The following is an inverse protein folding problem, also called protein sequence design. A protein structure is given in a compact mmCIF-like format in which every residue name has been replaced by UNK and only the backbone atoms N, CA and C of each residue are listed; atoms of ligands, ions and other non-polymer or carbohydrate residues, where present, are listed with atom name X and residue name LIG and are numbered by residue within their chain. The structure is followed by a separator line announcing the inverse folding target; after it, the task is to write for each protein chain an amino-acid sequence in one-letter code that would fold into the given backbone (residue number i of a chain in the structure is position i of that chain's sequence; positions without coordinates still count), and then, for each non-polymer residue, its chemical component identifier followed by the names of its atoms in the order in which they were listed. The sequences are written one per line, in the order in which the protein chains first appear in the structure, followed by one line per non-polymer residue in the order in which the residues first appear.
data_IF_380184248431
#
_entry.id   IF_380184248431
#
_cell.length_a   1.000
_cell.length_b   1.000
_cell.length_c   1.000
_cell.angle_alpha   90.00
_cell.angle_beta   90.00
_cell.angle_gamma   90.00
#
_symmetry.space_group_name_H-M   'P 1'
#
loop_
_entity.id
_entity.type
_entity.pdbx_description
1 polymer ?
#
# COMPACT_ATOMS: atom_id res chain seq x y z
N UNK A 1 12.97 -18.66 -1.64
CA UNK A 1 12.68 -19.00 0.10
C UNK A 1 12.44 -17.20 0.23
N UNK A 2 11.15 -17.05 0.46
CA UNK A 2 10.23 -15.59 1.19
C UNK A 2 10.34 -15.59 2.72
N UNK A 3 11.52 -14.50 2.55
CA UNK A 3 11.26 -13.60 4.34
C UNK A 3 10.17 -13.30 5.00
N UNK A 4 10.04 -14.69 6.25
CA UNK A 4 8.60 -13.78 6.90
C UNK A 4 8.61 -12.45 7.34
N UNK A 5 7.13 -12.01 7.67
CA UNK A 5 7.09 -10.35 8.36
C UNK A 5 8.02 -10.71 9.45
N UNK A 6 8.77 -9.58 9.71
CA UNK A 6 9.42 -9.58 11.15
C UNK A 6 8.00 -8.93 11.96
N UNK A 7 8.17 -9.27 12.94
CA UNK A 7 7.61 -9.23 14.48
C UNK A 7 6.72 -8.17 14.39
N UNK A 8 7.90 -7.35 14.25
CA UNK A 8 7.30 -5.66 14.68
C UNK A 8 6.33 -5.17 13.97
N UNK A 9 6.73 -5.61 12.54
CA UNK A 9 5.62 -5.05 11.49
C UNK A 9 4.39 -5.82 11.58
N UNK A 10 4.62 -6.62 12.53
CA UNK A 10 3.16 -7.67 12.74
C UNK A 10 1.70 -6.90 14.44
N UNK A 11 3.04 -6.80 14.87
CA UNK A 11 2.34 -5.61 15.67
C UNK A 11 1.88 -4.37 15.88
N UNK A 12 2.84 -3.40 15.11
CA UNK A 12 2.37 -2.28 14.58
C UNK A 12 1.10 -2.44 13.64
N UNK A 13 0.72 -3.56 12.24
CA UNK A 13 -0.49 -3.16 11.77
C UNK A 13 -1.63 -3.39 12.73
N UNK A 14 -1.60 -4.22 13.33
CA UNK A 14 -2.43 -4.86 14.40
C UNK A 14 -3.20 -3.53 14.82
N UNK A 15 -1.58 -2.92 16.17
CA UNK A 15 -1.88 -1.67 16.06
C UNK A 15 -3.09 -0.65 15.31
N UNK A 16 -2.63 -0.21 14.34
CA UNK A 16 -3.20 0.50 13.34
C UNK A 16 -4.90 -0.21 13.14
N UNK A 17 -4.96 -0.93 12.51
CA UNK A 17 -6.33 -2.07 12.65
C UNK A 17 -7.36 -1.66 13.99
N UNK A 18 -6.56 -1.91 14.86
CA UNK A 18 -7.35 -1.53 16.55
C UNK A 18 -7.75 -0.46 16.16
N UNK A 19 -6.85 0.68 15.93
CA UNK A 19 -7.67 2.25 15.77
C UNK A 19 -8.20 2.57 15.08
N UNK A 20 -8.81 1.32 14.19
CA UNK A 20 -9.92 2.17 13.07
C UNK A 20 -8.83 2.18 11.50
N UNK A 21 -7.67 2.57 11.82
CA UNK A 21 -6.73 2.85 10.45
C UNK A 21 -6.52 2.01 9.28
N UNK A 22 -6.66 2.09 8.55
CA UNK A 22 -6.68 1.39 7.04
C UNK A 22 -5.15 1.09 7.29
N UNK A 23 -4.58 -0.22 6.74
CA UNK A 23 -3.47 -0.05 6.51
C UNK A 23 -3.16 -0.74 4.73
N UNK A 24 -2.47 -0.33 4.01
CA UNK A 24 -2.11 -0.98 2.59
C UNK A 24 -0.66 -1.21 2.50
N UNK A 25 -0.63 -1.93 1.75
CA UNK A 25 0.55 -2.56 1.57
C UNK A 25 1.22 -2.46 -0.37
N UNK A 26 2.01 -1.02 -0.58
CA UNK A 26 2.49 -1.06 -1.75
C UNK A 26 3.82 -1.47 -1.87
N UNK A 27 4.22 -2.50 -3.11
CA UNK A 27 5.34 -3.62 -2.72
C UNK A 27 5.97 -3.26 -3.99
N UNK A 28 7.24 -3.91 -4.58
CA UNK A 28 7.98 -4.41 -5.68
C UNK A 28 7.88 -5.50 -5.76
N UNK A 29 7.25 -6.59 -5.54
CA UNK A 29 7.07 -7.81 -5.17
C UNK A 29 5.70 -8.25 -6.09
N UNK A 30 6.30 -9.86 -6.57
CA UNK A 30 4.94 -10.53 -6.96
C UNK A 30 3.64 -10.50 -6.34
N UNK A 31 2.30 -10.53 -6.94
CA UNK A 31 1.47 -10.22 -6.48
C UNK A 31 0.65 -11.28 -5.68
N UNK A 32 1.30 -12.78 -5.69
CA UNK A 32 1.26 -13.79 -5.01
C UNK A 32 1.91 -13.51 -3.65
N UNK A 33 2.86 -12.82 -3.53
CA UNK A 33 4.06 -12.75 -2.58
C UNK A 33 2.97 -12.03 -1.49
N UNK A 34 3.00 -10.56 -2.24
CA UNK A 34 2.06 -9.25 -1.69
C UNK A 34 0.98 -9.83 -1.23
N UNK A 35 -0.40 -10.62 -1.67
CA UNK A 35 -1.00 -11.44 -1.20
C UNK A 35 -0.83 -12.17 0.32
N UNK A 36 -0.23 -13.23 -0.14
CA UNK A 36 0.75 -14.31 0.84
C UNK A 36 1.49 -13.20 2.28
N UNK A 37 2.23 -12.05 1.99
CA UNK A 37 2.58 -11.15 3.16
C UNK A 37 1.61 -10.60 3.71
N UNK A 38 0.31 -9.79 2.66
CA UNK A 38 -0.51 -8.96 3.37
C UNK A 38 -1.87 -10.43 4.02
N UNK A 39 -2.20 -11.15 4.03
CA UNK A 39 -2.43 -12.45 5.04
C UNK A 39 -1.84 -12.61 6.41
N UNK A 40 -0.60 -12.59 5.90
CA UNK A 40 0.28 -12.68 7.65
C UNK A 40 0.10 -11.96 8.25
N UNK A 41 0.32 -10.42 7.37
CA UNK A 41 0.42 -8.84 8.38
C UNK A 41 -1.32 -8.44 9.03
N UNK A 42 -2.45 -9.68 8.74
CA UNK A 42 -3.46 -9.04 8.40
C UNK A 42 -3.94 -7.58 7.95
N UNK A 43 -3.72 -7.53 6.94
CA UNK A 43 -3.97 -6.53 5.93
C UNK A 43 -5.41 -6.84 5.39
N UNK A 44 -6.02 -5.60 5.18
CA UNK A 44 -7.67 -6.29 5.07
C UNK A 44 -8.08 -7.20 3.40
N UNK A 45 -8.15 -6.86 2.83
CA UNK A 45 -8.82 -7.00 1.28
C UNK A 45 -7.13 -8.06 0.88
N UNK A 46 -6.46 -8.79 1.10
CA UNK A 46 -5.56 -9.69 1.00
C UNK A 46 -5.81 -10.35 0.22
N UNK A 47 -7.26 -10.95 -0.35
CA UNK A 47 -7.09 -11.70 -1.36
C UNK A 47 -6.97 -11.65 -2.62
N UNK A 48 -6.71 -10.22 -2.84
CA UNK A 48 -6.74 -9.51 -4.35
C UNK A 48 -5.70 -8.66 -4.24
N UNK A 49 -5.28 -8.52 -5.23
CA UNK A 49 -3.90 -7.49 -5.14
C UNK A 49 -4.04 -6.71 -6.83
N UNK A 50 -3.82 -5.61 -6.98
CA UNK A 50 -3.19 -4.66 -8.38
C UNK A 50 -2.01 -4.77 -8.31
N UNK A 51 -1.82 -4.63 -9.83
CA UNK A 51 -0.26 -4.73 -10.04
C UNK A 51 0.07 -3.08 -10.65
N UNK A 52 1.56 -2.78 -10.66
CA UNK A 52 1.68 -1.29 -10.83
C UNK A 52 0.68 -1.42 -12.69
N UNK A 53 1.73 -2.37 -13.35
CA UNK A 53 1.07 -2.27 -15.04
C UNK A 53 -0.46 -1.79 -14.71
N UNK A 54 -1.39 -2.41 -14.10
CA UNK A 54 -2.35 -1.89 -14.22
C UNK A 54 -3.04 -0.68 -13.82
N UNK A 55 -2.52 -0.19 -12.77
CA UNK A 55 -2.45 1.25 -12.37
C UNK A 55 -1.91 2.24 -13.46
N UNK A 56 -1.18 1.99 -14.30
CA UNK A 56 -0.65 2.40 -15.11
C UNK A 56 -1.46 3.02 -16.41
N UNK A 57 -2.16 2.04 -16.69
CA UNK A 57 -3.73 2.61 -17.86
C UNK A 57 -4.63 2.61 -17.22
N UNK A 58 -5.00 3.38 -15.90
CA UNK A 58 -5.78 4.11 -15.09
C UNK A 58 -5.89 5.44 -15.09
N UNK A 59 -6.78 6.01 -15.56
CA UNK A 59 -6.75 7.51 -15.18
C UNK A 59 -7.46 7.76 -13.87
N UNK A 60 -7.08 8.78 -13.63
CA UNK A 60 -7.26 9.36 -12.09
C UNK A 60 -8.17 8.77 -11.33
N UNK A 61 -9.30 8.97 -12.14
CA UNK A 61 -10.76 8.69 -11.47
C UNK A 61 -10.44 7.35 -11.40
N UNK A 62 -10.61 6.14 -11.91
CA UNK A 62 -10.21 4.86 -11.92
C UNK A 62 -9.34 4.46 -10.84
N UNK A 63 -8.36 5.09 -10.65
CA UNK A 63 -7.21 5.49 -9.67
C UNK A 63 -7.56 5.57 -8.24
N UNK A 64 -8.54 6.32 -8.17
CA UNK A 64 -9.08 6.96 -7.11
C UNK A 64 -10.12 5.42 -6.35
N UNK A 65 -10.80 5.22 -7.44
CA UNK A 65 -11.57 4.00 -7.23
C UNK A 65 -11.03 2.83 -6.79
N UNK A 66 -9.62 2.35 -7.41
CA UNK A 66 -8.91 1.35 -7.33
C UNK A 66 -8.12 1.59 -5.95
N UNK A 67 -7.66 2.71 -5.54
CA UNK A 67 -7.18 3.04 -4.22
C UNK A 67 -7.92 2.87 -3.34
N UNK A 68 -9.08 2.81 -3.53
CA UNK A 68 -10.32 2.80 -2.20
C UNK A 68 -10.89 1.21 -1.98
N UNK A 69 -11.01 0.73 -2.91
CA UNK A 69 -10.96 -1.21 -2.96
C UNK A 69 -9.80 -2.28 -2.52
N UNK A 70 -8.90 -1.68 -2.93
CA UNK A 70 -7.59 -2.67 -3.16
C UNK A 70 -6.63 -2.34 -1.83
N UNK A 71 -6.18 -3.12 -1.32
CA UNK A 71 -5.33 -3.14 -0.19
C UNK A 71 -4.02 -3.29 -0.49
N UNK A 72 -4.39 -4.45 -1.38
CA UNK A 72 -2.34 -4.77 -1.75
C UNK A 72 -2.39 -4.26 -2.93
N UNK A 73 -0.96 -3.63 -3.64
CA UNK A 73 -0.74 -2.94 -4.61
C UNK A 73 0.71 -3.80 -4.72
N UNK A 74 1.08 -4.57 -6.02
CA UNK A 74 2.21 -5.14 -6.57
C UNK A 74 2.91 -4.86 -7.42
N UNK A 75 4.02 -4.92 -7.41
CA UNK A 75 5.41 -4.33 -8.94
C UNK A 75 5.18 -3.29 -8.79
N UNK A 76 5.25 -2.33 -7.98
CA UNK A 76 4.85 -1.20 -7.90
C UNK A 76 6.09 -0.13 -8.29
N UNK A 77 6.45 0.98 -9.19
CA UNK A 77 7.24 2.04 -9.49
C UNK A 77 7.00 3.02 -7.83
N UNK A 78 8.05 3.65 -8.06
CA UNK A 78 8.09 4.70 -7.66
C UNK A 78 7.15 5.98 -7.71
N UNK A 79 6.67 6.12 -8.90
CA UNK A 79 5.58 6.90 -10.13
C UNK A 79 4.28 6.36 -8.69
N UNK A 80 4.10 5.03 -9.14
CA UNK A 80 2.59 4.25 -8.40
C UNK A 80 2.23 4.87 -7.44
N UNK A 81 3.57 4.57 -6.56
CA UNK A 81 3.09 5.54 -4.85
C UNK A 81 2.88 6.77 -4.75
N UNK A 82 3.45 7.65 -5.24
CA UNK A 82 3.08 9.04 -5.85
C UNK A 82 1.66 8.82 -5.81
N UNK A 83 0.93 8.95 -6.92
CA UNK A 83 -0.28 8.24 -7.92
C UNK A 83 -1.17 7.89 -6.84
N UNK A 84 -1.05 7.30 -6.11
CA UNK A 84 -1.71 6.06 -5.04
C UNK A 84 -1.96 7.51 -3.52
N UNK A 85 -0.76 7.54 -3.43
CA UNK A 85 -1.44 8.82 -2.32
C UNK A 85 -1.93 9.94 -2.62
N UNK A 86 -1.64 10.18 -3.88
CA UNK A 86 -2.12 11.73 -4.26
C UNK A 86 -3.99 11.20 -4.15
N UNK A 87 -4.31 10.17 -4.95
CA UNK A 87 -5.68 9.61 -5.24
C UNK A 87 -6.21 9.21 -4.02
N UNK A 88 -5.33 8.89 -2.97
CA UNK A 88 -6.39 8.64 -1.84
C UNK A 88 -6.42 10.42 -1.29
N UNK A 89 -5.82 10.91 -0.85
CA UNK A 89 -5.55 12.10 -0.69
C UNK A 89 -6.62 13.10 -1.41
N UNK A 90 -6.64 13.03 -2.55
CA UNK A 90 -8.04 13.62 -3.06
C UNK A 90 -8.91 13.41 -2.81
N UNK A 91 -9.63 12.16 -2.08
CA UNK A 91 -10.80 11.63 -1.68
C UNK A 91 -10.74 12.21 -0.29
N UNK A 92 -9.86 13.26 0.47
CA UNK A 92 -10.02 13.53 1.25
C UNK A 92 -9.50 12.70 3.13
N UNK A 93 -9.02 11.81 2.26
CA UNK A 93 -8.13 10.73 3.69
C UNK A 93 -6.87 11.09 4.06
N UNK A 94 -6.35 11.31 5.17
CA UNK A 94 -4.97 11.81 5.96
C UNK A 94 -4.31 10.49 5.72
N UNK A 95 -3.11 10.63 4.50
CA UNK A 95 -2.83 9.29 4.84
C UNK A 95 -1.21 9.19 4.82
N UNK A 96 -0.51 8.61 5.86
CA UNK A 96 0.58 7.89 6.08
C UNK A 96 1.64 7.06 5.65
N UNK A 97 2.73 7.08 4.88
CA UNK A 97 3.07 6.63 4.02
C UNK A 97 4.51 6.03 5.06
N UNK A 98 4.94 4.50 5.21
CA UNK A 98 6.49 4.32 6.02
C UNK A 98 7.01 3.51 4.86
N UNK A 99 8.48 2.88 5.00
CA UNK A 99 9.19 2.37 4.32
C UNK A 99 10.42 3.32 3.50
N UNK A 100 11.62 2.40 3.17
CA UNK A 100 12.50 2.68 2.42
C UNK A 100 12.01 2.96 1.40
N UNK A 101 12.05 4.93 1.01
CA UNK A 101 12.23 5.50 0.10
C UNK A 101 13.32 5.76 -0.91
N UNK A 102 13.42 5.13 -1.61
CA UNK A 102 15.00 5.66 -2.81
C UNK A 102 14.53 7.14 -3.03
N UNK A 103 15.77 8.21 -2.63
CA UNK A 103 15.48 9.69 -2.69
C UNK A 103 14.73 10.33 -3.58
N UNK A 104 13.68 10.76 -2.89
CA UNK A 104 12.89 11.97 -2.89
C UNK A 104 11.37 12.26 -3.15
N UNK A 105 11.03 12.57 -1.93
CA UNK A 105 9.56 13.01 -2.16
C UNK A 105 9.51 14.40 -1.19
N UNK A 106 9.26 15.75 -1.68
CA UNK A 106 9.03 17.00 -1.18
C UNK A 106 7.61 17.16 -0.41
N UNK A 107 7.16 16.98 0.81
CA UNK A 107 6.42 16.77 1.67
C UNK A 107 5.74 15.62 1.99
N UNK A 108 6.33 14.80 3.56
CA UNK A 108 5.72 13.92 3.97
C UNK A 108 6.39 14.03 5.46
N UNK A 109 5.87 14.62 6.38
CA UNK A 109 6.00 14.29 7.37
C UNK A 109 6.50 12.94 8.33
N UNK A 110 7.41 12.43 8.27
CA UNK A 110 7.50 10.64 9.28
C UNK A 110 7.02 11.32 10.51
N UNK A 111 5.70 11.12 11.10
CA UNK A 111 5.83 11.01 12.85
C UNK A 111 6.54 9.80 13.41
#
# INVERSE_FOLDING_TARGET
MMDPPRPEAITAIADCLQAGIRVKMITGDHPQTAMSIGKMLGIGNAGNAITGRELEVMDDAQLSVAAQQFDIFARTSPEDKFRLVQALQSKKEIVGMTGGWGERCPGVEAG
#
